data_IF_451996965356
#
_entry.id   IF_451996965356
#
_cell.length_a   1.000
_cell.length_b   1.000
_cell.length_c   1.000
_cell.angle_alpha   90.00
_cell.angle_beta   90.00
_cell.angle_gamma   90.00
#
_symmetry.space_group_name_H-M   'P 1'
#
loop_
_entity.id
_entity.type
_entity.pdbx_description
1 polymer ?
#
# COMPACT_ATOMS: atom_id res chain seq x y z
N UNK A 1 -17.42 -2.05 0.74
CA UNK A 1 -16.48 -2.99 0.45
C UNK A 1 -16.11 -2.19 -0.94
N UNK A 2 -17.37 -1.89 -2.22
CA UNK A 2 -16.64 -1.70 -3.56
C UNK A 2 -16.45 -0.01 -3.64
N UNK A 3 -16.49 0.78 -2.40
CA UNK A 3 -16.08 1.87 -2.63
C UNK A 3 -14.49 2.15 -2.15
N UNK A 4 -14.09 0.81 -1.59
CA UNK A 4 -12.14 1.16 -1.62
C UNK A 4 -11.74 0.03 -2.16
N UNK A 5 -13.01 -1.41 -2.48
CA UNK A 5 -11.93 -2.72 -2.97
C UNK A 5 -12.85 -2.22 -3.93
N UNK A 6 -12.81 -2.90 -5.30
CA UNK A 6 -13.47 -3.43 -6.29
C UNK A 6 -13.58 -5.05 -6.82
N UNK A 7 -12.63 -5.80 -5.66
CA UNK A 7 -13.02 -7.23 -6.12
C UNK A 7 -13.98 -7.99 -6.63
N UNK A 8 -15.57 -7.29 -6.20
CA UNK A 8 -16.48 -7.81 -6.51
C UNK A 8 -17.36 -6.74 -7.37
N UNK A 9 -17.71 -7.70 -8.42
CA UNK A 9 -18.65 -6.82 -9.24
C UNK A 9 -20.64 -6.98 -8.62
N UNK A 10 -21.37 -5.95 -8.21
CA UNK A 10 -22.65 -6.12 -7.64
C UNK A 10 -23.91 -7.25 -8.57
N UNK A 11 -23.36 -7.41 -10.04
CA UNK A 11 -24.42 -7.83 -10.82
C UNK A 11 -23.46 -9.18 -10.72
N UNK A 12 -22.13 -9.16 -10.86
CA UNK A 12 -21.52 -10.85 -10.96
C UNK A 12 -22.36 -11.37 -9.85
N UNK A 13 -21.82 -10.77 -8.74
CA UNK A 13 -21.66 -11.89 -7.54
C UNK A 13 -22.96 -12.40 -6.63
N UNK A 14 -24.37 -12.07 -7.02
CA UNK A 14 -25.04 -12.65 -6.81
C UNK A 14 -25.03 -14.28 -7.11
N UNK A 15 -24.37 -14.23 -8.82
CA UNK A 15 -24.54 -15.59 -9.39
C UNK A 15 -23.40 -16.38 -8.83
N UNK A 16 -22.23 -15.81 -8.28
CA UNK A 16 -21.45 -16.59 -7.46
C UNK A 16 -22.12 -16.97 -6.27
N UNK A 17 -23.08 -16.14 -5.77
CA UNK A 17 -23.72 -16.63 -4.11
C UNK A 17 -24.63 -17.84 -4.91
N UNK A 18 -25.21 -17.56 -5.77
CA UNK A 18 -26.53 -18.71 -6.15
C UNK A 18 -25.24 -20.06 -6.21
N UNK A 19 -24.21 -19.90 -7.11
CA UNK A 19 -23.75 -21.11 -7.64
C UNK A 19 -23.55 -21.71 -6.78
N UNK A 20 -22.84 -21.31 -5.28
CA UNK A 20 -22.15 -21.49 -4.12
C UNK A 20 -23.43 -22.17 -3.01
N UNK A 21 -24.33 -21.93 -3.28
CA UNK A 21 -25.91 -22.73 -2.38
C UNK A 21 -26.82 -23.39 -3.29
N UNK A 22 -26.66 -23.99 -4.74
CA UNK A 22 -27.62 -24.46 -5.97
C UNK A 22 -27.42 -25.57 -5.64
N UNK A 23 -26.64 -26.21 -5.09
CA UNK A 23 -26.59 -27.56 -4.44
C UNK A 23 -26.85 -27.74 -3.00
N UNK A 24 -27.49 -29.25 -3.35
CA UNK A 24 -27.52 -29.80 -1.44
C UNK A 24 -26.39 -30.40 -1.36
N UNK A 25 -25.74 -30.58 -1.89
CA UNK A 25 -23.58 -31.73 -1.17
C UNK A 25 -23.04 -30.48 -1.94
N UNK A 26 -22.10 -30.38 -0.83
CA UNK A 26 -21.01 -29.05 -0.82
C UNK A 26 -19.64 -29.36 -1.89
N UNK A 27 -20.10 -30.98 -1.82
CA UNK A 27 -18.70 -31.75 -3.00
C UNK A 27 -19.10 -31.88 -4.77
N UNK A 28 -20.85 -30.84 -4.47
CA UNK A 28 -21.08 -30.78 -5.72
C UNK A 28 -20.50 -29.21 -6.44
N UNK A 29 -20.47 -28.53 -5.46
CA UNK A 29 -20.04 -27.14 -5.65
C UNK A 29 -18.21 -26.89 -6.08
N UNK A 30 -18.41 -26.30 -7.20
CA UNK A 30 -16.73 -25.57 -7.26
C UNK A 30 -16.15 -25.47 -6.16
N UNK A 31 -14.44 -25.42 -6.08
CA UNK A 31 -13.67 -25.26 -4.84
C UNK A 31 -13.42 -23.72 -5.07
N UNK A 32 -13.21 -23.13 -6.17
CA UNK A 32 -12.94 -21.66 -6.32
C UNK A 32 -14.41 -20.86 -6.13
N UNK A 33 -15.77 -21.01 -6.43
CA UNK A 33 -16.73 -20.18 -5.89
C UNK A 33 -16.88 -20.29 -4.71
N UNK A 34 -16.52 -21.57 -3.92
CA UNK A 34 -16.45 -22.11 -2.27
C UNK A 34 -15.52 -20.65 -1.58
N UNK A 35 -14.53 -20.72 -2.18
CA UNK A 35 -12.84 -19.98 -1.71
C UNK A 35 -13.48 -18.22 -2.09
N UNK A 36 -13.89 -18.22 -2.97
CA UNK A 36 -14.30 -16.64 -2.75
C UNK A 36 -15.24 -16.47 -2.14
N UNK A 37 -16.31 -16.96 -1.68
CA UNK A 37 -17.38 -17.08 -0.51
C UNK A 37 -16.97 -16.93 0.74
N UNK A 38 -15.98 -17.64 0.82
CA UNK A 38 -15.29 -18.02 2.45
C UNK A 38 -14.03 -16.75 2.65
N UNK A 39 -13.57 -16.14 1.84
CA UNK A 39 -12.29 -15.68 1.33
C UNK A 39 -13.02 -14.07 1.51
N UNK A 40 -14.33 -13.45 0.92
CA UNK A 40 -15.49 -12.57 0.96
C UNK A 40 -16.13 -11.83 2.18
N UNK A 41 -16.24 -13.38 2.77
CA UNK A 41 -16.58 -13.16 4.31
C UNK A 41 -15.70 -13.33 5.12
N UNK A 42 -14.57 -13.86 5.12
CA UNK A 42 -13.50 -13.38 6.14
C UNK A 42 -12.79 -11.78 6.12
N UNK A 43 -12.66 -11.43 4.56
CA UNK A 43 -12.20 -10.27 4.94
C UNK A 43 -13.19 -8.98 5.01
N UNK A 44 -14.45 -9.85 4.77
CA UNK A 44 -15.29 -8.05 5.13
C UNK A 44 -15.38 -8.36 6.35
N UNK A 45 -16.04 -9.37 7.53
CA UNK A 45 -15.59 -9.25 8.60
C UNK A 45 -14.52 -8.69 9.51
N UNK A 46 -13.10 -8.31 8.71
CA UNK A 46 -12.03 -7.75 9.74
C UNK A 46 -11.95 -6.62 8.90
N UNK A 47 -12.82 -5.98 8.38
CA UNK A 47 -12.57 -4.49 8.00
C UNK A 47 -13.77 -3.73 9.04
N UNK A 48 -14.12 -3.99 9.51
CA UNK A 48 -15.17 -3.26 10.85
C UNK A 48 -15.86 -1.98 10.27
N UNK A 49 -16.17 -1.86 8.92
CA UNK A 49 -16.48 -0.54 8.48
C UNK A 49 -17.88 0.17 9.48
N UNK A 50 -17.21 1.66 9.46
CA UNK A 50 -18.10 2.19 10.78
C UNK A 50 -19.84 2.71 10.14
N UNK A 51 -20.08 2.26 8.76
CA UNK A 51 -21.35 1.98 9.02
C UNK A 51 -22.27 0.15 9.34
N UNK A 52 -21.34 -0.93 9.36
CA UNK A 52 -21.80 -1.62 9.79
C UNK A 52 -21.59 -2.35 11.16
N UNK A 53 -21.05 -1.25 12.12
CA UNK A 53 -21.20 -1.34 13.69
C UNK A 53 -22.33 -1.98 14.78
N UNK A 54 -23.54 -1.38 13.53
CA UNK A 54 -24.61 -1.36 14.20
C UNK A 54 -25.27 -2.96 13.50
N UNK A 55 -24.51 -4.32 13.94
CA UNK A 55 -25.29 -5.43 13.29
C UNK A 55 -26.31 -5.79 13.78
N UNK A 56 -27.65 -5.92 12.72
CA UNK A 56 -28.47 -6.59 12.78
C UNK A 56 -28.55 -7.48 14.00
N UNK A 57 -29.66 -6.93 15.25
CA UNK A 57 -29.79 -7.75 16.23
C UNK A 57 -29.88 -9.56 16.16
N UNK A 58 -29.02 -10.37 16.38
CA UNK A 58 -29.61 -11.80 16.15
C UNK A 58 -28.39 -12.10 15.49
N UNK A 59 -28.00 -11.87 14.60
CA UNK A 59 -26.77 -12.97 14.16
C UNK A 59 -25.72 -13.42 14.90
N UNK A 60 -25.22 -14.74 14.77
CA UNK A 60 -24.12 -15.47 15.37
C UNK A 60 -22.67 -14.85 15.49
N UNK A 61 -21.61 -14.62 15.78
CA UNK A 61 -20.51 -14.12 16.13
C UNK A 61 -19.94 -14.80 14.64
N UNK A 62 -19.10 -14.04 13.72
CA UNK A 62 -18.46 -14.53 12.42
C UNK A 62 -17.43 -14.85 13.10
N UNK A 63 -16.63 -16.23 12.68
CA UNK A 63 -15.30 -17.06 13.00
C UNK A 63 -14.61 -16.46 11.84
N UNK A 64 -13.79 -15.36 11.59
CA UNK A 64 -13.09 -14.59 11.09
C UNK A 64 -11.73 -15.76 10.51
N UNK A 65 -11.23 -16.33 11.95
CA UNK A 65 -10.14 -16.95 11.49
C UNK A 65 -10.37 -18.42 10.52
N UNK A 66 -11.47 -18.83 11.28
CA UNK A 66 -12.34 -20.05 10.63
C UNK A 66 -12.77 -20.62 9.51
N UNK A 67 -12.89 -19.12 9.04
CA UNK A 67 -13.33 -18.56 7.87
C UNK A 67 -12.67 -18.85 7.06
N UNK A 68 -11.21 -17.40 7.32
CA UNK A 68 -9.71 -17.82 6.47
C UNK A 68 -9.64 -18.80 6.11
N UNK A 69 -9.23 -19.68 7.52
CA UNK A 69 -8.34 -21.23 7.63
C UNK A 69 -9.43 -21.76 6.14
N UNK A 70 -10.70 -21.83 6.16
CA UNK A 70 -11.36 -22.68 5.26
C UNK A 70 -10.93 -22.48 3.93
N UNK A 71 -11.05 -20.95 3.94
CA UNK A 71 -10.65 -20.61 1.75
C UNK A 71 -9.01 -21.10 1.92
N UNK A 72 -8.57 -20.94 2.55
CA UNK A 72 -6.94 -20.98 2.25
C UNK A 72 -6.52 -22.82 2.07
N UNK A 73 -7.67 -23.36 2.59
CA UNK A 73 -7.62 -25.20 2.30
C UNK A 73 -8.57 -25.58 1.53
N UNK A 74 -8.94 -24.46 0.59
CA UNK A 74 -9.50 -24.49 -0.82
C UNK A 74 -8.93 -24.49 -2.28
N UNK A 75 -7.62 -23.64 -1.48
CA UNK A 75 -6.79 -22.67 -2.90
C UNK A 75 -6.11 -24.28 -3.32
N UNK A 76 -6.04 -25.32 -2.93
CA UNK A 76 -5.15 -26.28 -3.72
C UNK A 76 -5.85 -27.08 -4.40
N UNK A 77 -7.21 -27.20 -4.13
CA UNK A 77 -8.38 -27.78 -5.02
C UNK A 77 -8.38 -26.52 -6.30
N UNK A 78 -8.80 -25.33 -5.82
CA UNK A 78 -8.99 -24.44 -6.68
C UNK A 78 -7.66 -24.37 -8.20
N UNK A 79 -6.15 -24.25 -7.25
CA UNK A 79 -5.35 -24.41 -8.61
C UNK A 79 -5.34 -25.59 -9.49
N UNK A 80 -6.03 -26.48 -9.01
CA UNK A 80 -6.34 -27.91 -9.91
C UNK A 80 -7.26 -27.74 -10.52
N UNK A 81 -8.66 -26.45 -10.81
CA UNK A 81 -9.36 -26.19 -11.95
C UNK A 81 -8.97 -25.26 -12.65
N UNK A 82 -9.52 -25.04 -14.32
CA UNK A 82 -9.35 -24.41 -14.58
C UNK A 82 -9.35 -22.72 -13.61
N UNK A 83 -8.82 -21.95 -14.95
CA UNK A 83 -8.10 -20.57 -14.44
C UNK A 83 -9.52 -19.82 -14.53
N UNK A 84 -10.65 -19.27 -13.32
CA UNK A 84 -11.55 -18.66 -13.18
C UNK A 84 -11.84 -17.40 -12.30
N UNK A 85 -12.77 -16.44 -12.87
CA UNK A 85 -12.88 -15.21 -12.43
C UNK A 85 -13.08 -15.23 -10.83
N UNK A 86 -13.76 -16.35 -10.03
CA UNK A 86 -13.94 -16.50 -8.70
C UNK A 86 -12.47 -16.92 -8.30
N UNK A 87 -11.87 -17.61 -8.75
CA UNK A 87 -10.58 -18.32 -8.18
C UNK A 87 -9.53 -17.33 -7.93
N UNK A 88 -9.06 -16.04 -9.04
CA UNK A 88 -8.95 -14.77 -8.82
C UNK A 88 -8.97 -13.54 -7.92
N UNK A 89 -10.86 -14.04 -7.50
CA UNK A 89 -11.27 -13.17 -6.64
C UNK A 89 -10.70 -13.52 -5.49
N UNK A 90 -10.72 -15.32 -5.21
CA UNK A 90 -10.44 -15.49 -3.77
C UNK A 90 -9.02 -15.32 -2.96
N UNK A 91 -7.81 -15.77 -4.59
CA UNK A 91 -6.37 -15.37 -3.90
C UNK A 91 -6.54 -13.93 -3.86
N UNK A 92 -6.80 -12.61 -4.70
CA UNK A 92 -6.82 -11.20 -4.18
C UNK A 92 -7.34 -11.09 -3.22
N UNK A 93 -8.60 -11.16 -2.58
CA UNK A 93 -9.29 -10.89 -1.63
C UNK A 93 -8.26 -12.35 -0.41
N UNK A 94 -7.72 -13.09 -0.36
CA UNK A 94 -6.98 -13.55 0.58
C UNK A 94 -5.32 -12.87 0.76
N UNK A 95 -4.73 -12.47 -0.24
CA UNK A 95 -3.63 -11.33 -0.50
C UNK A 95 -3.85 -10.40 0.67
N UNK A 96 -5.57 -9.49 0.38
CA UNK A 96 -5.72 -8.41 1.00
C UNK A 96 -5.99 -9.03 2.50
N UNK A 97 -7.12 -9.57 3.02
CA UNK A 97 -6.58 -10.40 4.05
C UNK A 97 -5.60 -10.78 4.69
N UNK A 98 -4.56 -10.98 3.97
CA UNK A 98 -2.97 -11.15 4.78
C UNK A 98 -1.93 -10.09 5.18
N UNK A 99 -2.36 -9.58 4.18
CA UNK A 99 -1.96 -8.15 4.05
C UNK A 99 -1.94 -7.20 5.80
N UNK A 100 -3.75 -7.23 5.56
CA UNK A 100 -4.23 -6.77 6.98
C UNK A 100 -4.13 -7.35 8.67
N UNK A 101 -3.62 -8.94 8.70
CA UNK A 101 -3.18 -9.39 9.24
C UNK A 101 -1.78 -9.23 9.43
N UNK A 102 -1.00 -8.75 8.78
CA UNK A 102 0.38 -8.95 8.73
C UNK A 102 1.03 -10.20 8.52
N UNK A 103 0.79 -10.85 7.69
CA UNK A 103 1.50 -12.57 6.77
C UNK A 103 1.70 -11.95 5.75
N UNK A 104 3.21 -11.01 5.81
CA UNK A 104 3.57 -10.76 4.12
C UNK A 104 4.20 -11.53 3.41
N UNK A 105 4.24 -12.81 3.39
CA UNK A 105 5.14 -13.69 3.38
C UNK A 105 3.90 -14.14 2.39
N UNK A 106 2.79 -14.87 3.25
CA UNK A 106 1.87 -15.37 2.57
C UNK A 106 0.87 -14.57 1.40
N UNK A 107 1.11 -13.35 2.14
CA UNK A 107 -0.13 -12.19 0.70
C UNK A 107 1.11 -12.00 -1.04
N UNK A 108 2.43 -12.48 -0.31
CA UNK A 108 2.98 -12.81 -1.48
C UNK A 108 2.83 -13.77 -2.48
N UNK A 109 2.95 -14.86 -1.81
CA UNK A 109 2.45 -16.17 -2.63
C UNK A 109 0.77 -16.00 -3.12
N UNK A 110 0.32 -15.74 -1.99
CA UNK A 110 -0.97 -15.42 -3.22
C UNK A 110 -1.26 -14.53 -4.45
N UNK A 111 -0.59 -13.01 -4.21
CA UNK A 111 -0.43 -12.05 -4.95
C UNK A 111 0.48 -12.66 -6.30
N UNK A 112 1.67 -13.70 -6.32
CA UNK A 112 2.17 -14.25 -7.25
C UNK A 112 1.34 -15.15 -7.80
N UNK A 113 0.53 -16.07 -7.38
CA UNK A 113 -0.01 -17.11 -7.77
C UNK A 113 -1.74 -16.30 -8.93
N UNK A 114 -2.09 -15.44 -8.09
CA UNK A 114 -3.09 -14.25 -8.80
C UNK A 114 -2.53 -13.89 -9.82
N UNK A 115 -1.37 -12.98 -9.86
CA UNK A 115 -0.43 -12.15 -11.20
C UNK A 115 -0.49 -13.61 -12.40
N UNK A 116 -0.41 -14.82 -11.77
CA UNK A 116 -0.62 -16.01 -13.27
C UNK A 116 -1.65 -16.46 -13.59
N UNK A 117 -2.80 -15.84 -13.14
CA UNK A 117 -3.81 -16.30 -13.26
C UNK A 117 -4.81 -14.92 -13.88
N UNK A 118 -4.11 -14.07 -13.66
CA UNK A 118 -4.09 -12.94 -14.54
C UNK A 118 -4.07 -12.76 -15.54
N UNK A 119 -2.92 -12.93 -16.03
CA UNK A 119 -2.30 -13.32 -17.12
C UNK A 119 -2.96 -14.49 -18.10
N UNK A 120 -3.38 -15.62 -17.51
CA UNK A 120 -4.01 -16.97 -17.87
C UNK A 120 -5.90 -16.27 -18.61
N UNK A 121 -6.03 -15.23 -18.06
CA UNK A 121 -7.52 -14.77 -17.84
C UNK A 121 -7.49 -13.34 -18.98
N UNK A 122 -6.08 -12.93 -19.15
CA UNK A 122 -6.29 -11.48 -20.11
C UNK A 122 -6.65 -10.72 -19.15
N UNK A 123 -6.60 -10.56 -17.87
CA UNK A 123 -6.94 -9.12 -17.32
C UNK A 123 -5.72 -8.18 -17.19
N UNK A 124 -4.44 -8.48 -17.67
CA UNK A 124 -3.59 -7.72 -18.07
C UNK A 124 -4.17 -7.09 -19.24
N UNK A 125 -5.05 -7.08 -20.40
CA UNK A 125 -4.89 -6.12 -21.36
C UNK A 125 -5.93 -5.53 -21.01
N UNK A 126 -6.32 -4.53 -21.59
CA UNK A 126 -7.66 -3.49 -21.54
C UNK A 126 -8.35 -3.72 -22.56
N UNK A 127 -9.72 -3.97 -22.26
CA UNK A 127 -10.78 -4.74 -23.43
C UNK A 127 -10.96 -3.73 -24.59
N UNK A 128 -10.68 -2.32 -24.46
CA UNK A 128 -11.47 -1.39 -25.17
C UNK A 128 -12.73 -1.12 -24.53
N UNK A 129 -13.09 -0.11 -25.75
CA UNK A 129 -14.36 0.97 -24.86
C UNK A 129 -16.00 -0.43 -25.88
N UNK A 130 -16.61 -0.20 -24.78
CA UNK A 130 -17.66 -1.62 -25.60
C UNK A 130 -18.76 -0.42 -26.08
N UNK A 131 -18.92 -0.96 -27.68
CA UNK A 131 -19.93 -0.39 -28.40
C UNK A 131 -21.57 -0.91 -27.74
N UNK A 132 -22.47 0.03 -27.00
CA UNK A 132 -23.36 -0.40 -25.91
C UNK A 132 -24.60 -0.47 -27.17
N UNK A 133 -24.36 0.23 -28.31
CA UNK A 133 -26.12 0.81 -29.46
C UNK A 133 -26.15 -0.78 -29.86
N UNK A 134 -25.02 -1.62 -30.24
CA UNK A 134 -25.06 -2.72 -30.72
C UNK A 134 -24.97 -4.28 -30.27
N UNK A 135 -24.73 -4.41 -28.54
CA UNK A 135 -24.31 -5.55 -27.88
C UNK A 135 -25.83 -5.74 -27.79
N UNK A 136 -25.72 -7.49 -27.28
CA UNK A 136 -26.53 -8.08 -26.98
C UNK A 136 -25.87 -8.33 -25.72
N UNK A 137 -26.92 -9.21 -24.88
CA UNK A 137 -26.98 -9.20 -23.30
C UNK A 137 -25.46 -10.30 -22.85
N UNK A 138 -25.63 -10.91 -24.14
CA UNK A 138 -24.95 -12.29 -23.79
C UNK A 138 -23.24 -11.39 -24.00
N UNK A 139 -23.07 -10.35 -25.09
CA UNK A 139 -21.47 -9.86 -25.25
C UNK A 139 -21.65 -8.83 -24.13
N UNK A 140 -22.52 -8.09 -22.86
CA UNK A 140 -22.30 -6.97 -22.53
C UNK A 140 -21.94 -7.83 -20.82
N UNK A 141 -22.60 -8.78 -20.77
CA UNK A 141 -22.33 -9.82 -19.41
C UNK A 141 -20.22 -10.29 -19.72
N UNK A 142 -20.32 -10.33 -20.99
CA UNK A 142 -18.67 -10.89 -20.68
C UNK A 142 -17.66 -9.93 -21.36
N UNK A 143 -18.20 -8.68 -21.48
CA UNK A 143 -17.61 -7.14 -21.32
C UNK A 143 -17.46 -6.76 -20.12
N UNK A 144 -18.73 -6.98 -18.82
CA UNK A 144 -18.44 -7.03 -17.54
C UNK A 144 -17.78 -7.52 -17.12
N UNK A 145 -17.40 -9.13 -17.37
CA UNK A 145 -16.70 -9.81 -16.71
C UNK A 145 -14.99 -9.23 -17.18
N UNK A 146 -14.60 -9.29 -18.12
CA UNK A 146 -13.62 -8.53 -18.75
C UNK A 146 -12.91 -6.92 -17.76
N UNK A 147 -14.11 -6.35 -18.04
CA UNK A 147 -14.12 -5.21 -16.44
C UNK A 147 -13.62 -5.82 -15.71
N UNK A 148 -14.13 -6.49 -15.00
CA UNK A 148 -13.71 -7.06 -13.29
C UNK A 148 -12.77 -7.70 -13.68
N UNK A 149 -12.12 -8.55 -14.41
CA UNK A 149 -10.95 -8.79 -14.54
C UNK A 149 -9.75 -7.87 -14.33
N UNK A 150 -9.91 -6.48 -15.01
CA UNK A 150 -9.15 -5.54 -15.77
C UNK A 150 -8.99 -5.20 -13.88
N UNK A 151 -10.19 -4.96 -12.78
CA UNK A 151 -10.40 -4.35 -12.00
C UNK A 151 -9.32 -5.35 -10.97
N UNK A 152 -9.62 -6.67 -11.00
CA UNK A 152 -8.02 -7.38 -10.00
C UNK A 152 -7.05 -7.37 -10.56
N UNK A 153 -6.99 -6.82 -11.78
CA UNK A 153 -5.33 -6.67 -12.15
C UNK A 153 -4.68 -5.45 -11.60
N UNK A 154 -5.64 -4.50 -11.19
CA UNK A 154 -5.29 -3.06 -11.12
C UNK A 154 -5.07 -2.95 -9.41
N UNK A 155 -5.92 -4.10 -8.61
CA UNK A 155 -5.83 -4.76 -7.47
C UNK A 155 -4.31 -5.31 -7.39
N UNK A 156 -4.20 -6.38 -7.90
CA UNK A 156 -3.02 -7.10 -8.13
C UNK A 156 -2.05 -6.55 -8.55
N UNK A 157 -1.91 -6.04 -8.84
CA UNK A 157 -0.53 -4.79 -9.78
C UNK A 157 -0.20 -4.10 -8.45
N UNK A 158 -1.50 -3.31 -7.86
CA UNK A 158 -0.90 -2.17 -6.54
C UNK A 158 -0.83 -3.07 -5.40
N UNK A 159 -0.61 -4.20 -4.95
CA UNK A 159 -0.32 -4.91 -4.06
C UNK A 159 1.22 -5.39 -4.34
N UNK A 160 1.08 -5.94 -5.45
CA UNK A 160 2.32 -6.97 -6.10
C UNK A 160 3.60 -5.75 -5.73
N UNK A 161 3.19 -4.20 -6.91
CA UNK A 161 4.38 -3.49 -6.05
C UNK A 161 4.55 -3.15 -4.24
N UNK A 162 3.39 -2.74 -3.92
CA UNK A 162 3.84 -2.41 -2.91
C UNK A 162 4.52 -3.72 -1.74
N UNK A 163 4.32 -5.10 -1.94
CA UNK A 163 4.99 -6.18 -1.45
C UNK A 163 6.36 -6.17 -2.15
N UNK A 164 6.62 -5.71 -3.50
CA UNK A 164 8.37 -5.94 -3.86
C UNK A 164 8.93 -5.02 -2.89
N UNK A 165 8.59 -3.47 -2.97
CA UNK A 165 9.45 -2.49 -2.58
C UNK A 165 9.55 -3.20 -0.79
N UNK A 166 8.43 -3.21 -0.54
CA UNK A 166 8.44 -3.75 0.80
C UNK A 166 9.35 -5.14 2.06
N UNK A 167 9.86 -6.12 0.79
CA UNK A 167 10.25 -7.48 1.09
C UNK A 167 11.52 -7.39 0.28
N UNK A 168 11.66 -6.48 -0.81
CA UNK A 168 13.02 -6.22 -1.34
C UNK A 168 12.76 -7.55 -2.48
N UNK A 169 11.84 -8.76 -2.83
CA UNK A 169 11.68 -9.41 -3.69
C UNK A 169 11.41 -8.81 -5.21
N UNK A 170 11.58 -9.46 -6.57
CA UNK A 170 11.37 -9.16 -7.92
C UNK A 170 9.71 -9.43 -7.93
N UNK A 171 9.88 -8.44 -8.46
CA UNK A 171 8.14 -8.33 -9.08
C UNK A 171 7.62 -9.27 -10.15
N UNK A 172 6.73 -9.43 -10.34
CA UNK A 172 5.83 -10.91 -11.30
C UNK A 172 5.41 -9.58 -12.35
N UNK A 173 4.44 -9.01 -12.17
CA UNK A 173 3.57 -8.18 -13.21
C UNK A 173 4.73 -7.03 -14.03
N UNK A 174 5.38 -7.52 -14.67
CA UNK A 174 6.27 -6.85 -15.53
C UNK A 174 5.46 -5.63 -16.29
N UNK A 175 5.73 -4.02 -15.84
CA UNK A 175 5.15 -3.04 -17.08
C UNK A 175 5.16 -3.47 -18.71
N UNK A 176 6.35 -4.47 -19.40
CA UNK A 176 6.27 -4.46 -20.34
C UNK A 176 4.99 -5.64 -20.87
N UNK A 177 4.65 -6.55 -19.74
CA UNK A 177 3.78 -7.27 -20.23
C UNK A 177 2.14 -6.50 -19.85
N UNK A 178 1.61 -5.60 -19.43
CA UNK A 178 0.53 -5.11 -19.13
C UNK A 178 0.36 -4.01 -19.38
N UNK A 179 -0.32 -4.18 -20.13
CA UNK A 179 -1.37 -2.60 -20.77
C UNK A 179 -1.50 -1.96 -19.15
N UNK A 180 -1.14 -0.59 -19.13
CA UNK A 180 -1.35 0.11 -17.81
C UNK A 180 -2.52 1.44 -18.17
N UNK A 181 -3.39 1.25 -19.08
CA UNK A 181 -4.75 2.10 -19.34
C UNK A 181 -5.47 2.14 -17.87
N UNK A 182 -5.41 3.56 -17.73
CA UNK A 182 -6.20 3.46 -16.21
C UNK A 182 -7.59 3.65 -16.52
N UNK A 183 -8.45 3.34 -15.93
CA UNK A 183 -9.88 2.63 -15.90
C UNK A 183 -10.69 4.35 -16.60
N UNK A 184 -11.53 4.50 -17.63
CA UNK A 184 -12.10 5.58 -18.05
C UNK A 184 -12.83 6.47 -16.79
N UNK A 185 -12.18 7.53 -17.04
CA UNK A 185 -12.92 8.86 -16.10
C UNK A 185 -12.08 8.88 -14.32
N UNK A 186 -11.09 7.87 -14.39
CA UNK A 186 -10.51 7.82 -12.81
C UNK A 186 -10.12 8.41 -12.61
N UNK A 187 -9.67 9.19 -12.36
CA UNK A 187 -8.99 10.84 -11.81
C UNK A 187 -9.75 11.67 -11.58
N UNK A 188 -10.56 12.18 -12.29
CA UNK A 188 -12.19 12.67 -11.94
C UNK A 188 -12.69 11.88 -10.93
N UNK A 189 -13.36 10.86 -11.06
CA UNK A 189 -13.43 10.25 -9.86
C UNK A 189 -12.90 9.69 -8.83
N UNK A 190 -11.91 9.57 -8.97
CA UNK A 190 -10.56 9.73 -7.72
C UNK A 190 -10.81 11.04 -6.68
N UNK A 191 -10.76 11.85 -7.00
CA UNK A 191 -10.84 12.95 -6.51
C UNK A 191 -12.16 13.85 -6.10
N UNK A 192 -13.28 13.20 -6.88
CA UNK A 192 -14.25 13.57 -6.69
C UNK A 192 -14.88 12.38 -5.62
N UNK A 193 -14.62 11.26 -4.93
CA UNK A 193 -14.69 10.71 -4.20
C UNK A 193 -14.26 11.40 -3.26
N UNK A 194 -13.01 12.03 -3.53
CA UNK A 194 -12.36 12.11 -1.96
C UNK A 194 -13.04 13.30 -1.54
N UNK A 195 -13.70 14.23 -2.10
CA UNK A 195 -15.00 15.30 -1.50
C UNK A 195 -16.11 15.21 -0.88
N UNK A 196 -16.44 13.85 -1.43
CA UNK A 196 -17.62 13.10 -1.48
C UNK A 196 -17.74 12.29 0.23
N UNK A 197 -17.77 12.94 1.50
CA UNK A 197 -17.68 12.85 3.18
C UNK A 197 -18.78 11.14 2.83
N UNK A 198 -18.25 10.20 3.79
CA UNK A 198 -18.97 8.77 3.70
C UNK A 198 -20.16 8.71 4.35
N UNK A 199 -20.88 9.65 3.64
CA UNK A 199 -22.37 9.84 4.17
C UNK A 199 -23.33 9.81 3.05
N UNK A 200 -22.87 10.13 1.55
CA UNK A 200 -23.21 9.29 0.25
C UNK A 200 -24.28 8.14 0.00
N UNK A 201 -24.93 8.23 0.26
CA UNK A 201 -25.69 6.09 -0.29
C UNK A 201 -25.24 6.20 -1.83
N UNK A 202 -24.72 6.74 -2.73
CA UNK A 202 -24.46 6.82 -3.68
C UNK A 202 -23.01 5.22 -4.36
N UNK A 203 -23.07 4.43 -4.68
CA UNK A 203 -21.90 3.66 -5.26
C UNK A 203 -21.37 4.89 -6.21
N UNK A 204 -20.33 5.03 -6.30
CA UNK A 204 -19.31 5.89 -7.62
C UNK A 204 -19.60 4.33 -9.08
N UNK A 205 -19.93 5.17 -10.09
CA UNK A 205 -20.16 4.24 -11.74
C UNK A 205 -19.11 3.58 -11.86
N UNK A 206 -17.68 4.18 -11.53
CA UNK A 206 -16.64 2.91 -11.23
C UNK A 206 -15.81 2.46 -10.01
N UNK A 207 -15.23 1.83 -10.07
CA UNK A 207 -14.29 0.68 -9.20
C UNK A 207 -13.83 1.91 -8.47
N UNK A 208 -13.49 2.23 -6.88
CA UNK A 208 -11.90 2.71 -6.57
C UNK A 208 -11.56 1.75 -5.99
N UNK A 209 -9.95 2.57 -6.01
CA UNK A 209 -8.72 1.57 -4.98
C UNK A 209 -8.42 1.68 -3.79
N UNK A 210 -7.73 1.23 -2.83
CA UNK A 210 -7.22 1.77 -2.15
C UNK A 210 -6.34 2.69 -1.84
N UNK A 211 -5.46 2.87 -3.17
CA UNK A 211 -4.47 4.27 -3.69
C UNK A 211 -4.81 4.28 -5.15
N UNK A 212 -3.86 5.55 -5.08
CA UNK A 212 -3.78 6.08 -6.43
C UNK A 212 -3.12 4.94 -7.35
N UNK A 213 -3.72 4.39 -8.55
CA UNK A 213 -3.11 3.80 -9.63
C UNK A 213 -1.55 4.51 -10.19
N UNK A 214 -2.21 5.29 -10.52
CA UNK A 214 -0.67 6.29 -10.68
C UNK A 214 0.44 6.30 -10.01
N UNK A 215 0.28 6.12 -9.10
CA UNK A 215 1.77 6.17 -7.85
C UNK A 215 1.90 4.88 -7.77
N UNK A 216 1.12 3.84 -8.13
CA UNK A 216 1.94 2.29 -8.01
C UNK A 216 2.59 2.56 -9.22
N UNK A 217 2.18 2.65 -10.53
CA UNK A 217 3.08 2.99 -11.74
C UNK A 217 4.24 3.70 -11.44
N UNK A 218 3.79 4.57 -10.52
CA UNK A 218 5.52 5.18 -10.78
C UNK A 218 6.35 4.48 -9.62
N UNK A 219 5.84 3.37 -8.30
CA UNK A 219 6.39 2.67 -7.44
C UNK A 219 7.06 1.70 -8.54
N UNK A 220 6.30 0.81 -9.26
CA UNK A 220 6.67 -0.13 -10.26
C UNK A 220 8.34 0.44 -11.14
N UNK A 221 7.78 1.62 -11.84
CA UNK A 221 9.30 2.34 -12.69
C UNK A 221 10.00 2.35 -11.49
N UNK A 222 9.91 2.61 -10.28
CA UNK A 222 10.90 2.92 -9.32
C UNK A 222 12.16 1.66 -8.57
N UNK A 223 10.91 0.92 -8.76
CA UNK A 223 11.42 -0.44 -8.31
C UNK A 223 12.56 -1.05 -9.72
N UNK A 224 12.16 -1.35 -10.65
CA UNK A 224 12.69 -1.26 -12.05
C UNK A 224 13.78 -1.03 -12.01
N UNK A 225 13.61 0.31 -11.96
CA UNK A 225 14.97 1.24 -12.42
C UNK A 225 16.31 1.36 -11.22
N UNK A 226 15.47 1.45 -9.84
CA UNK A 226 16.62 1.64 -9.27
C UNK A 226 16.91 0.44 -8.13
N UNK A 227 15.73 -0.28 -7.85
CA UNK A 227 16.29 -1.07 -7.08
C UNK A 227 16.16 -3.16 -7.35
N UNK A 228 16.05 -3.17 -8.33
CA UNK A 228 15.72 -4.29 -9.35
C UNK A 228 17.26 -4.64 -9.52
N UNK A 229 17.76 -6.45 -9.78
CA UNK A 229 18.90 -6.41 -10.12
C UNK A 229 19.80 -6.01 -11.04
N UNK A 230 18.96 -5.56 -11.97
CA UNK A 230 19.67 -3.99 -13.08
C UNK A 230 20.02 -2.87 -12.45
N UNK A 231 19.24 -2.60 -11.74
CA UNK A 231 18.91 -1.23 -11.30
C UNK A 231 20.03 -1.19 -10.30
N UNK A 232 20.60 -2.18 -9.27
CA UNK A 232 21.68 -2.06 -8.29
C UNK A 232 22.93 -2.26 -8.84
N UNK A 233 23.45 -2.58 -10.50
CA UNK A 233 24.26 -2.43 -11.12
C UNK A 233 24.59 -1.61 -11.85
N UNK A 234 23.58 -0.38 -11.84
CA UNK A 234 24.46 1.36 -12.67
C UNK A 234 25.04 1.74 -11.98
N UNK A 235 25.75 2.67 -12.59
CA UNK A 235 26.79 3.92 -11.71
C UNK A 235 25.81 4.85 -11.08
N UNK A 236 26.79 5.74 -10.43
CA UNK A 236 26.25 6.79 -10.43
C UNK A 236 25.89 7.75 -11.23
N UNK A 237 26.02 8.25 -12.04
CA UNK A 237 25.50 9.30 -13.30
C UNK A 237 23.87 8.55 -13.87
N UNK A 238 23.83 6.78 -14.49
CA UNK A 238 22.97 6.45 -14.92
C UNK A 238 21.69 6.18 -13.39
N UNK A 239 21.83 6.43 -12.37
CA UNK A 239 21.26 6.32 -11.10
C UNK A 239 21.20 7.35 -10.60
N UNK A 240 21.80 8.64 -11.18
CA UNK A 240 21.15 9.81 -10.46
C UNK A 240 20.59 10.26 -11.69
N UNK A 241 20.61 10.07 -12.87
CA UNK A 241 19.62 10.23 -14.30
C UNK A 241 18.02 9.64 -13.77
N UNK A 242 18.04 8.36 -13.62
CA UNK A 242 16.77 7.72 -13.24
C UNK A 242 15.96 8.42 -12.01
N UNK A 243 16.78 8.96 -10.92
CA UNK A 243 16.11 9.92 -9.87
C UNK A 243 15.72 10.68 -10.39
N UNK A 244 16.02 11.59 -11.03
CA UNK A 244 15.55 12.62 -11.57
C UNK A 244 14.01 12.27 -12.44
N UNK A 245 14.49 11.32 -13.38
CA UNK A 245 13.43 11.36 -14.20
C UNK A 245 12.57 10.93 -13.69
N UNK A 246 12.55 10.22 -12.48
CA UNK A 246 11.29 9.53 -12.03
C UNK A 246 10.81 10.43 -10.53
N UNK A 247 11.56 11.44 -9.90
CA UNK A 247 11.53 12.79 -9.42
C UNK A 247 10.11 13.73 -10.49
N UNK A 248 10.62 14.23 -11.65
CA UNK A 248 9.92 14.83 -12.51
C UNK A 248 8.36 13.95 -13.07
N UNK A 249 8.47 13.08 -12.85
CA UNK A 249 7.48 11.77 -12.93
C UNK A 249 6.39 11.78 -11.36
N UNK A 250 6.82 11.75 -10.72
CA UNK A 250 6.20 11.98 -9.14
C UNK A 250 5.84 13.76 -9.16
N UNK A 251 6.42 14.38 -9.60
CA UNK A 251 5.99 15.88 -9.55
C UNK A 251 4.94 16.48 -10.86
N UNK A 252 5.39 15.60 -11.58
CA UNK A 252 3.79 16.07 -12.86
C UNK A 252 2.74 15.23 -12.30
N UNK A 253 2.82 14.05 -11.33
CA UNK A 253 1.21 13.28 -10.89
C UNK A 253 0.89 14.48 -9.75
N UNK A 254 2.05 15.08 -8.86
CA UNK A 254 1.97 15.81 -7.61
C UNK A 254 1.14 16.98 -8.51
N UNK A 255 1.60 17.84 -9.36
CA UNK A 255 0.86 18.84 -10.01
C UNK A 255 -0.54 18.38 -10.59
N UNK A 256 -0.47 16.86 -11.22
CA UNK A 256 -2.35 17.06 -11.35
C UNK A 256 -3.47 16.70 -10.01
N UNK A 257 -2.50 16.58 -9.15
CA UNK A 257 -3.61 16.49 -8.02
C UNK A 257 -4.31 18.05 -8.06
N UNK A 258 -5.72 17.89 -8.01
CA UNK A 258 -5.87 19.01 -7.18
C UNK A 258 -6.09 19.59 -6.01
N UNK A 259 -5.59 21.30 -5.75
CA UNK A 259 -5.31 22.14 -5.05
C UNK A 259 -5.10 21.52 -3.46
N UNK A 260 -6.90 20.97 -3.66
CA UNK A 260 -7.60 20.50 -2.46
C UNK A 260 -6.49 19.30 -1.63
N UNK A 261 -6.36 18.52 -2.30
CA UNK A 261 -5.72 17.11 -2.27
C UNK A 261 -4.53 16.75 -2.61
N UNK A 262 -3.97 17.63 -2.78
CA UNK A 262 -2.49 18.00 -3.52
C UNK A 262 -1.41 17.50 -2.24
N UNK A 263 -0.88 16.83 -2.54
CA UNK A 263 0.73 16.23 -1.30
C UNK A 263 1.86 18.27 -1.01
N UNK A 264 2.23 17.98 -0.09
CA UNK A 264 2.80 18.71 0.19
C UNK A 264 4.35 18.22 0.44
N UNK A 265 5.30 19.21 -0.08
CA UNK A 265 6.45 18.63 0.12
C UNK A 265 7.30 18.31 0.97
N UNK A 266 7.05 19.28 1.75
CA UNK A 266 6.67 19.32 3.43
C UNK A 266 5.48 19.70 4.27
N UNK A 267 5.59 18.82 5.01
CA UNK A 267 4.62 19.11 5.72
C UNK A 267 4.75 19.23 7.36
N UNK A 268 3.99 20.02 7.55
CA UNK A 268 3.93 20.98 8.99
C UNK A 268 2.40 21.20 9.70
N UNK A 269 2.14 20.99 11.34
CA UNK A 269 1.14 21.76 11.84
C UNK A 269 0.43 22.38 11.48
N UNK A 270 0.81 23.67 10.69
CA UNK A 270 0.48 25.25 10.06
C UNK A 270 -0.61 25.08 9.37
N UNK A 271 -0.33 24.05 8.38
CA UNK A 271 -1.29 23.69 7.62
C UNK A 271 -2.00 22.48 7.45
N UNK A 272 -3.09 22.64 8.89
CA UNK A 272 -4.11 21.73 8.88
C UNK A 272 -4.60 20.80 7.38
N UNK A 273 -5.02 19.67 7.16
CA UNK A 273 -5.92 19.63 6.21
C UNK A 273 -7.43 19.02 6.84
N UNK A 274 -8.38 20.35 6.03
CA UNK A 274 -9.54 19.89 6.48
C UNK A 274 -10.37 19.21 6.09
N UNK A 275 -9.98 18.20 5.22
CA UNK A 275 -10.74 17.21 4.66
C UNK A 275 -10.18 15.98 4.93
N UNK A 276 -9.54 15.66 6.07
CA UNK A 276 -8.96 14.09 6.68
C UNK A 276 -10.34 13.35 6.10
N UNK A 277 -9.70 12.26 5.68
CA UNK A 277 -10.17 10.88 5.31
C UNK A 277 -9.17 9.93 5.35
N UNK A 278 -9.48 8.48 5.96
CA UNK A 278 -8.52 7.59 5.20
C UNK A 278 -7.52 7.59 3.94
N UNK A 279 -8.59 7.89 3.13
CA UNK A 279 -7.96 7.81 1.63
C UNK A 279 -7.35 8.97 1.45
N UNK A 280 -7.63 10.22 1.62
CA UNK A 280 -6.67 11.32 1.47
C UNK A 280 -5.17 10.89 2.54
N UNK A 281 -5.34 10.30 3.53
CA UNK A 281 -4.10 9.78 4.40
C UNK A 281 -3.68 8.67 3.12
N UNK A 282 -3.93 7.76 2.95
CA UNK A 282 -2.99 6.61 1.97
C UNK A 282 -2.92 7.57 0.68
N UNK A 283 -3.13 8.95 -0.08
CA UNK A 283 -2.59 9.33 -1.03
C UNK A 283 -1.34 10.19 -0.51
N UNK A 284 -1.83 11.02 0.43
CA UNK A 284 -0.26 11.62 1.04
C UNK A 284 0.85 10.42 1.23
N UNK A 285 0.80 9.41 2.32
CA UNK A 285 1.64 8.42 3.14
C UNK A 285 2.37 7.54 1.30
N UNK A 286 1.44 7.41 0.51
CA UNK A 286 2.32 7.02 -0.67
C UNK A 286 2.91 7.69 -1.37
N UNK A 287 2.89 9.11 -1.83
CA UNK A 287 3.29 10.28 -2.08
C UNK A 287 4.84 10.59 -1.33
N UNK A 288 4.91 10.74 0.28
CA UNK A 288 6.03 10.86 0.70
C UNK A 288 6.82 9.47 0.55
N UNK A 289 5.87 8.47 0.57
CA UNK A 289 6.95 7.45 0.40
C UNK A 289 7.59 7.19 -1.21
N UNK A 290 7.08 7.25 -1.87
CA UNK A 290 7.46 7.83 -3.35
C UNK A 290 8.80 8.21 -3.57
N UNK A 291 8.70 9.54 -2.69
CA UNK A 291 9.33 10.45 -2.24
C UNK A 291 11.04 9.78 -1.91
N UNK A 292 10.35 9.11 -0.65
CA UNK A 292 10.96 8.08 0.11
C UNK A 292 12.27 7.06 -0.68
N UNK A 293 11.65 6.39 -1.43
CA UNK A 293 12.15 5.02 -2.30
C UNK A 293 13.09 6.28 -3.29
N UNK A 294 12.38 6.91 -4.29
CA UNK A 294 13.23 7.30 -5.46
C UNK A 294 14.81 7.98 -4.91
N UNK A 295 14.38 9.28 -3.65
CA UNK A 295 15.42 9.54 -3.15
C UNK A 295 16.50 9.07 -2.58
N UNK A 296 16.09 7.98 -1.77
CA UNK A 296 16.84 7.47 -0.75
C UNK A 296 18.00 6.06 -1.61
N UNK A 297 17.70 5.74 -2.78
CA UNK A 297 18.30 4.99 -3.70
C UNK A 297 19.91 5.99 -3.70
N UNK A 298 19.59 7.33 -3.94
CA UNK A 298 21.10 8.16 -4.00
C UNK A 298 22.07 7.81 -3.28
N UNK A 299 22.12 7.41 -1.91
CA UNK A 299 23.03 6.64 -0.65
C UNK A 299 23.55 5.62 -1.16
N UNK A 300 22.90 4.95 -2.32
CA UNK A 300 24.39 3.80 -2.76
C UNK A 300 25.44 4.58 -3.82
N UNK A 301 25.34 5.79 -4.16
CA UNK A 301 26.58 6.41 -4.95
C UNK A 301 27.70 6.12 -4.08
N UNK A 302 28.74 5.70 -5.17
CA UNK A 302 30.29 5.34 -4.59
C UNK A 302 30.74 6.34 -4.35
N UNK A 303 30.86 7.71 -5.05
CA UNK A 303 31.42 8.85 -4.48
C UNK A 303 31.16 8.97 -3.07
N UNK A 304 29.56 8.86 -2.48
CA UNK A 304 28.91 9.19 -1.56
C UNK A 304 29.93 7.81 -0.37
N UNK A 305 30.43 6.82 -0.64
CA UNK A 305 30.35 5.85 -0.13
C UNK A 305 32.17 5.50 0.35
N UNK A 306 33.18 6.30 -1.08
CA UNK A 306 34.46 6.02 -0.87
C UNK A 306 34.88 7.61 0.05
N UNK A 307 33.94 8.46 0.20
CA UNK A 307 34.53 10.00 0.70
C UNK A 307 35.64 11.02 -0.11
N UNK A 308 35.69 10.36 -1.29
CA UNK A 308 37.01 10.86 -2.11
C UNK A 308 36.48 11.65 -2.74
N UNK A 309 37.15 13.30 -2.49
CA UNK A 309 36.84 14.83 -3.07
C UNK A 309 35.41 15.21 -3.27
N UNK A 310 34.70 16.20 -2.64
CA UNK A 310 33.99 16.64 -2.89
C UNK A 310 32.21 15.93 -2.88
N UNK A 311 31.52 16.31 -2.03
CA UNK A 311 30.31 15.78 -2.16
C UNK A 311 29.24 16.20 -3.05
N UNK A 312 29.02 15.35 -4.29
CA UNK A 312 28.17 15.97 -5.34
C UNK A 312 26.81 16.55 -4.52
N UNK A 313 26.62 17.96 -4.81
CA UNK A 313 25.86 18.66 -4.29
C UNK A 313 24.57 17.68 -4.60
N UNK A 314 24.61 17.15 -5.56
CA UNK A 314 22.84 16.43 -5.72
C UNK A 314 22.71 15.36 -4.86
N UNK A 315 23.38 14.39 -4.96
CA UNK A 315 23.53 12.84 -3.74
C UNK A 315 23.01 14.13 -2.69
N UNK A 316 23.60 14.50 -2.04
CA UNK A 316 23.39 15.54 -0.42
C UNK A 316 21.97 16.04 -0.52
N UNK A 317 21.61 16.55 -2.02
CA UNK A 317 19.70 17.32 -1.73
C UNK A 317 19.59 16.39 -2.26
N UNK A 318 19.34 15.25 -2.85
CA UNK A 318 18.23 13.93 -2.67
C UNK A 318 18.37 13.56 -1.62
N UNK A 319 18.88 13.33 -0.37
CA UNK A 319 19.28 12.64 0.63
C UNK A 319 18.18 13.39 1.54
N UNK A 320 18.81 14.95 1.59
CA UNK A 320 17.17 15.80 2.22
C UNK A 320 16.29 15.76 1.78
N UNK A 321 16.18 15.26 0.74
CA UNK A 321 14.55 15.67 0.34
C UNK A 321 14.43 14.16 0.66
N UNK A 322 14.50 12.77 0.51
CA UNK A 322 14.11 11.66 1.24
C UNK A 322 13.98 11.50 2.83
N UNK A 323 15.04 12.39 3.27
CA UNK A 323 14.50 12.60 4.85
C UNK A 323 13.64 13.58 5.56
N UNK A 324 13.27 14.26 4.34
CA UNK A 324 12.15 15.25 4.60
C UNK A 324 10.66 14.91 4.10
N UNK A 325 10.99 14.14 3.61
CA UNK A 325 9.46 13.40 3.25
C UNK A 325 9.36 12.28 4.41
N UNK A 326 10.45 11.82 5.01
CA UNK A 326 9.95 11.05 6.11
C UNK A 326 9.57 11.62 7.32
N UNK A 327 9.96 12.89 7.78
CA UNK A 327 9.73 13.89 9.01
C UNK A 327 8.33 14.29 8.17
N UNK A 328 7.92 14.84 6.96
CA UNK A 328 6.46 14.52 6.72
C UNK A 328 5.71 13.07 6.76
N UNK A 329 6.06 12.74 6.50
CA UNK A 329 5.18 11.18 7.43
C UNK A 329 4.77 10.56 8.36
N UNK A 330 5.94 11.21 9.23
CA UNK A 330 5.37 11.04 10.50
C UNK A 330 4.78 12.48 11.26
N UNK A 331 4.77 13.07 10.85
CA UNK A 331 4.49 14.58 11.20
C UNK A 331 2.52 14.51 10.76
N UNK A 332 2.46 13.71 9.38
CA UNK A 332 0.88 13.68 8.89
C UNK A 332 0.34 12.88 9.70
N UNK A 333 0.96 11.90 10.27
CA UNK A 333 0.23 10.81 10.46
C UNK A 333 0.41 10.67 12.24
N UNK A 334 0.75 11.64 12.84
CA UNK A 334 0.30 12.34 14.00
C UNK A 334 -0.18 13.29 13.82
N UNK A 335 -0.71 13.43 12.76
CA UNK A 335 -2.28 14.87 12.65
C UNK A 335 -3.15 14.20 12.12
N UNK A 336 -3.43 13.25 11.46
CA UNK A 336 -4.22 12.15 11.17
C UNK A 336 -4.91 11.05 12.03
N UNK A 337 -4.22 10.81 13.17
CA UNK A 337 -4.52 9.47 13.86
C UNK A 337 -6.19 9.38 14.27
N UNK A 338 -6.85 10.46 13.88
CA UNK A 338 -8.57 10.51 14.51
C UNK A 338 -8.89 9.83 13.19
N UNK A 339 -8.87 9.98 12.20
CA UNK A 339 -9.14 8.78 10.71
C UNK A 339 -8.51 7.95 10.48
N UNK A 340 -7.86 7.12 11.10
CA UNK A 340 -6.89 6.00 10.53
C UNK A 340 -8.17 4.82 11.08
N UNK A 341 -8.80 3.84 9.97
CA UNK A 341 -9.82 3.32 10.38
C UNK A 341 -9.11 1.74 10.91
N UNK A 342 -10.21 1.27 11.70
CA UNK A 342 -9.73 0.14 12.62
C UNK A 342 -8.95 -1.03 11.83
N UNK A 343 -8.65 -2.18 12.36
CA UNK A 343 -7.55 -3.28 11.84
C UNK A 343 -6.94 -3.29 10.37
N UNK A 344 -6.35 -1.95 10.18
CA UNK A 344 -5.28 -2.22 9.29
C UNK A 344 -3.87 -1.51 9.54
N UNK A 345 -3.74 -1.81 10.65
CA UNK A 345 -2.55 -1.46 11.86
C UNK A 345 -1.05 -2.03 10.60
N UNK A 346 -1.16 -3.05 10.25
CA UNK A 346 -0.52 -3.91 9.70
C UNK A 346 0.21 -3.35 8.10
N UNK A 347 -1.36 -2.61 7.57
CA UNK A 347 -1.11 -2.33 6.41
C UNK A 347 -0.17 -0.44 6.63
N UNK A 348 -0.25 -0.37 7.60
CA UNK A 348 0.58 1.37 7.68
C UNK A 348 1.39 0.97 8.28
N UNK A 349 1.86 0.30 9.53
CA UNK A 349 3.03 0.33 10.15
C UNK A 349 4.30 0.55 9.31
N UNK A 350 3.82 -0.23 7.97
CA UNK A 350 5.61 0.37 7.21
C UNK A 350 5.76 1.76 6.73
N UNK A 351 4.87 2.93 6.69
CA UNK A 351 5.03 4.04 6.06
C UNK A 351 5.94 4.92 7.59
N UNK A 352 5.69 4.74 8.86
CA UNK A 352 6.32 5.23 9.84
C UNK A 352 7.51 4.29 10.03
N UNK A 353 7.47 3.03 9.56
CA UNK A 353 9.33 2.44 10.17
C UNK A 353 9.93 2.72 9.16
N UNK A 354 9.60 2.57 7.93
CA UNK A 354 10.61 3.29 6.49
C UNK A 354 10.76 4.95 7.37
N UNK A 355 9.93 5.96 7.50
CA UNK A 355 10.80 6.74 7.95
C UNK A 355 11.24 7.45 9.09
N UNK A 356 11.49 6.37 10.17
CA UNK A 356 11.83 6.19 11.02
C UNK A 356 13.31 5.64 11.07
N UNK A 357 13.75 4.59 10.12
CA UNK A 357 14.48 4.28 9.93
C UNK A 357 15.66 4.96 8.80
N UNK A 358 14.51 6.08 7.62
CA UNK A 358 15.76 6.90 7.02
C UNK A 358 16.06 8.08 8.14
N UNK A 359 15.25 8.63 8.67
CA UNK A 359 16.03 9.43 10.19
C UNK A 359 16.86 9.34 10.84
N UNK A 360 16.78 7.78 11.33
CA UNK A 360 18.00 7.29 12.31
C UNK A 360 19.10 7.38 11.74
N UNK A 361 19.33 6.74 10.23
CA UNK A 361 20.53 7.31 9.71
C UNK A 361 20.84 8.68 9.05
N UNK A 362 19.84 9.31 9.08
CA UNK A 362 19.97 10.56 9.00
C UNK A 362 21.36 11.23 9.90
N UNK A 363 20.64 10.79 11.49
CA UNK A 363 21.11 11.45 12.52
C UNK A 363 22.29 10.91 12.73
N UNK A 364 22.46 9.77 12.05
CA UNK A 364 23.78 9.00 12.46
C UNK A 364 25.03 9.31 11.84
N UNK A 365 24.56 10.01 10.33
CA UNK A 365 25.29 10.51 9.41
C UNK A 365 25.38 11.81 9.97
N UNK A 366 24.58 12.49 10.42
CA UNK A 366 25.25 13.89 10.87
C UNK A 366 24.73 14.70 12.37
N UNK A 367 25.29 13.77 13.57
CA UNK A 367 24.51 13.71 14.37
C UNK A 367 24.87 15.25 15.57
N UNK A 368 25.76 15.93 14.88
CA UNK A 368 25.94 16.93 15.21
C UNK A 368 25.39 18.42 14.46
N UNK A 369 24.03 17.94 13.68
CA UNK A 369 23.41 18.79 13.15
C UNK A 369 22.43 19.71 13.50
N UNK A 370 22.01 20.85 13.86
CA UNK A 370 20.81 21.01 14.44
C UNK A 370 19.28 20.77 14.57
N UNK A 371 19.04 20.23 13.40
CA UNK A 371 18.56 19.43 13.01
C UNK A 371 18.05 18.04 13.79
N UNK A 372 19.08 17.49 14.24
CA UNK A 372 19.19 16.33 14.82
C UNK A 372 18.18 15.86 16.03
N UNK A 373 18.80 16.91 16.70
CA UNK A 373 17.87 17.09 17.69
C UNK A 373 16.27 17.27 17.68
N UNK A 374 15.86 17.85 16.46
CA UNK A 374 14.32 17.60 16.52
C UNK A 374 14.21 16.79 15.75
N UNK A 375 14.60 16.06 15.22
CA UNK A 375 14.60 14.91 14.48
C UNK A 375 14.33 13.64 15.73
N UNK A 376 15.26 13.32 17.14
CA UNK A 376 15.15 12.72 17.84
C UNK A 376 13.85 12.93 18.28
N UNK A 377 13.35 14.42 18.69
CA UNK A 377 12.16 14.64 18.80
C UNK A 377 10.87 14.07 18.63
N UNK A 378 11.07 14.10 17.05
CA UNK A 378 10.40 13.43 16.03
C UNK A 378 9.84 11.67 16.23
N UNK A 379 11.49 11.52 16.26
CA UNK A 379 11.46 10.03 16.54
C UNK A 379 10.96 9.73 18.01
N UNK A 380 11.16 9.91 19.15
CA UNK A 380 9.97 9.91 20.51
C UNK A 380 8.78 9.97 19.91
N UNK A 381 8.17 10.64 19.26
CA UNK A 381 6.79 11.10 19.43
C UNK A 381 5.78 9.94 18.77
N UNK A 382 6.51 9.62 17.30
CA UNK A 382 6.58 8.39 16.46
C UNK A 382 6.31 7.18 17.57
N UNK A 383 7.63 6.59 18.50
CA UNK A 383 7.52 5.54 19.20
C UNK A 383 5.34 5.77 19.96
N UNK A 384 5.14 6.81 20.10
CA UNK A 384 4.27 6.83 20.89
C UNK A 384 3.33 7.18 20.05
N UNK A 385 3.10 7.14 19.11
CA UNK A 385 1.79 6.84 17.87
C UNK A 385 1.74 5.55 17.83
N UNK A 386 2.69 4.77 17.38
CA UNK A 386 3.03 3.62 17.19
C UNK A 386 2.17 2.79 18.33
N UNK A 387 2.79 2.85 19.90
CA UNK A 387 1.77 3.16 20.82
C UNK A 387 -0.04 2.97 20.84
N UNK A 388 -0.27 4.16 20.17
CA UNK A 388 -1.89 4.66 20.46
C UNK A 388 -2.57 4.19 19.29
N UNK A 389 -1.72 3.84 18.24
CA UNK A 389 -2.77 3.28 17.06
C UNK A 389 -2.44 1.95 17.49
N UNK A 390 -1.60 1.25 18.24
CA UNK A 390 -1.17 0.10 18.80
C UNK A 390 -2.53 -0.42 19.52
N UNK A 391 -2.74 0.15 20.57
CA UNK A 391 -3.35 0.02 21.58
C UNK A 391 -5.00 0.50 21.18
N UNK A 392 -5.05 0.44 19.98
CA UNK A 392 -6.89 0.56 19.24
C UNK A 392 -6.88 -0.91 18.52
N UNK A 393 -6.21 -1.00 18.19
CA UNK A 393 -6.05 -2.55 17.84
C UNK A 393 -5.97 -3.49 17.77
N UNK A 394 -6.03 -4.25 19.33
CA UNK A 394 -5.79 -5.24 19.57
C UNK A 394 -7.16 -6.24 19.15
N UNK A 395 -6.87 -7.26 18.39
CA UNK A 395 -8.07 -8.23 18.11
C UNK A 395 -7.43 -9.67 18.96
N UNK A 396 -6.09 -10.12 18.78
CA UNK A 396 -5.82 -11.34 19.47
C UNK A 396 -4.39 -11.15 20.39
N UNK A 397 -4.04 -12.32 21.20
CA UNK A 397 -2.84 -12.44 21.95
C UNK A 397 -1.43 -11.84 21.28
N UNK A 398 -1.59 -12.90 19.66
CA UNK A 398 -0.65 -13.05 18.89
C UNK A 398 -0.07 -11.92 18.56
N UNK A 399 -1.30 -10.71 18.38
CA UNK A 399 -1.03 -9.43 17.61
C UNK A 399 -0.01 -9.00 18.80
N UNK A 400 -0.74 -9.16 20.14
CA UNK A 400 0.01 -8.30 21.46
C UNK A 400 1.64 -8.73 21.31
N UNK A 401 1.85 -9.43 21.20
CA UNK A 401 3.51 -10.13 21.28
C UNK A 401 4.30 -9.47 19.99
N UNK A 402 3.74 -9.45 18.60
CA UNK A 402 4.07 -8.71 17.49
C UNK A 402 4.13 -7.26 17.20
N UNK A 403 3.29 -6.85 17.63
CA UNK A 403 3.49 -5.26 18.18
C UNK A 403 4.59 -4.56 19.50
N UNK A 404 4.63 -5.59 20.51
CA UNK A 404 5.47 -5.26 21.48
C UNK A 404 6.88 -5.32 20.95
N UNK A 405 7.23 -5.85 19.93
CA UNK A 405 8.55 -6.41 18.85
C UNK A 405 8.80 -5.37 18.28
N UNK A 406 7.52 -5.14 17.58
CA UNK A 406 7.85 -3.26 16.87
C UNK A 406 7.89 -1.92 18.15
N UNK A 407 7.37 -2.37 18.94
CA UNK A 407 7.50 -0.64 19.86
C UNK A 407 9.14 -1.24 20.61
N UNK A 408 9.48 -2.52 20.82
CA UNK A 408 10.83 -2.28 21.35
C UNK A 408 12.15 -2.16 20.57
N UNK A 409 11.38 -2.33 19.08
CA UNK A 409 12.45 -2.04 18.10
C UNK A 409 12.55 -0.54 17.98
N UNK A 410 11.54 0.49 18.29
CA UNK A 410 11.54 1.60 17.53
C UNK A 410 11.53 2.70 19.32
N UNK A 411 11.61 2.11 20.37
CA UNK A 411 12.49 2.57 21.21
C UNK A 411 14.03 2.42 21.27
N UNK A 412 14.25 1.12 20.99
CA UNK A 412 16.20 0.72 20.54
C UNK A 412 16.42 1.64 19.29
N UNK A 413 16.03 2.21 18.16
CA UNK A 413 16.15 2.89 17.01
C UNK A 413 16.34 4.75 18.18
N UNK A 414 15.47 5.29 18.66
CA UNK A 414 15.07 6.30 19.25
C UNK A 414 16.57 6.10 20.39
N UNK A 415 16.97 5.58 21.18
CA UNK A 415 17.79 4.89 22.16
C UNK A 415 19.04 5.28 21.54
N UNK A 416 19.52 4.68 20.60
CA UNK A 416 21.01 4.68 19.67
C UNK A 416 21.07 6.39 19.20
N UNK A 417 19.65 6.55 18.71
CA UNK A 417 20.26 7.82 18.02
C UNK A 417 20.45 9.14 19.00
N UNK A 418 19.61 9.53 20.03
CA UNK A 418 19.83 9.79 21.36
C UNK A 418 21.63 9.53 21.91
N UNK A 419 22.08 8.17 21.84
CA UNK A 419 23.29 8.16 22.26
C UNK A 419 24.54 8.80 21.40
N UNK A 420 24.14 8.35 19.83
CA UNK A 420 24.80 9.56 18.64
C UNK A 420 24.93 11.08 18.82
N UNK A 421 23.86 11.47 19.16
CA UNK A 421 23.90 12.90 19.40
C UNK A 421 24.57 13.35 20.54
N UNK A 422 24.20 12.82 21.70
CA UNK A 422 24.75 12.97 22.58
C UNK A 422 26.46 13.06 23.14
N UNK A 423 26.86 11.88 22.17
CA UNK A 423 28.56 11.77 22.09
C UNK A 423 29.09 12.53 21.09
N UNK A 424 28.62 13.48 19.95
CA UNK A 424 28.86 14.20 19.38
C UNK A 424 28.81 15.41 19.76
N UNK A 425 27.72 15.49 20.92
CA UNK A 425 27.71 17.16 21.30
C UNK A 425 28.91 16.61 22.75
N UNK A 426 29.16 15.72 23.39
CA UNK A 426 30.42 15.66 24.49
C UNK A 426 31.87 15.89 23.43
N UNK A 427 31.78 15.53 22.33
CA UNK A 427 33.39 15.51 21.33
C UNK A 427 33.64 16.49 21.11
N UNK A 428 32.46 17.49 20.58
CA UNK A 428 32.89 19.21 20.39
C UNK A 428 33.14 20.14 21.97
N UNK A 429 32.43 19.54 22.62
CA UNK A 429 32.62 20.20 24.19
C UNK A 429 34.56 20.12 24.74
N UNK A 430 34.76 18.90 24.45
CA UNK A 430 35.95 18.14 24.94
C UNK A 430 37.32 18.92 23.66
N UNK A 431 36.51 19.14 22.55
CA UNK A 431 37.62 20.09 21.81
C UNK A 431 37.87 21.13 21.98
N UNK A 432 36.86 21.93 22.61
CA UNK A 432 37.03 23.67 23.38
C UNK A 432 37.48 23.81 24.68
N UNK A 433 38.35 22.86 25.20
CA UNK A 433 38.94 22.84 26.28
C UNK A 433 40.33 22.77 25.76
#
# INVERSE_FOLDING_TARGET
MQRVFPFVDPILFPDTIKAAYSHSSLSAVRADVRACILSFLAFSSILQVPEYKHRPLGLPPVDTEGLALKAQCLIPQVLREDASLEGLQALIIMALFELVTGNLCTANYYVSVAARIVYMLGGHTYPGPMNSFSASPAEQLEYRKKRQLRNLFWLCYTIENDVALRTGQPQVLSDENCDLTLPPGYVEQLYSSLGIHHHSRELPDNPMFPVDLRLSIIKSRAYSALYSFRGLQKTDAELLKDIRELDDELERWRMSVPPEWRPTLSFSHETPDPNVSMHSVMLRLNYHLCMTIIHQASSRCKSWVQGQGGMIEGVSSSLALSVEASRSTLLYLESAEHVLVDGVFWTLIFYPMSALIAIFCNILQNPSDPQATKDLGLLRTATSIVERVFLRQLISIDEVVHVKIVADFVTEIYTLAQCAVEKAWKERAGQGS
#
